data_IF_436982129578
#
_entry.id   IF_436982129578
#
_cell.length_a   1.000
_cell.length_b   1.000
_cell.length_c   1.000
_cell.angle_alpha   90.00
_cell.angle_beta   90.00
_cell.angle_gamma   90.00
#
_symmetry.space_group_name_H-M   'P 1'
#
loop_
_entity.id
_entity.type
_entity.pdbx_description
1 polymer ?
#
# COMPACT_ATOMS: atom_id res chain seq x y z
N UNK A 1 2.46 -28.06 -20.68
CA UNK A 1 3.44 -26.60 -20.21
C UNK A 1 2.64 -26.14 -19.29
N UNK A 2 0.61 -25.92 -19.65
CA UNK A 2 -0.11 -25.26 -18.77
C UNK A 2 0.11 -25.80 -17.35
N UNK A 3 0.08 -27.21 -17.33
CA UNK A 3 0.12 -28.05 -15.99
C UNK A 3 1.10 -28.05 -14.98
N UNK A 4 2.56 -27.67 -15.97
CA UNK A 4 3.59 -27.09 -15.08
C UNK A 4 3.44 -25.69 -14.53
N UNK A 5 3.19 -24.90 -15.11
CA UNK A 5 3.28 -23.61 -14.55
C UNK A 5 2.28 -23.45 -13.42
N UNK A 6 1.04 -23.92 -13.39
CA UNK A 6 0.08 -23.93 -12.78
C UNK A 6 0.61 -24.88 -11.33
N UNK A 7 1.14 -25.72 -11.35
CA UNK A 7 1.59 -26.77 -10.31
C UNK A 7 2.84 -25.92 -9.58
N UNK A 8 3.65 -24.86 -10.72
CA UNK A 8 4.62 -24.49 -10.06
C UNK A 8 4.10 -23.17 -9.09
N UNK A 9 3.34 -22.72 -9.75
CA UNK A 9 2.52 -21.56 -9.04
C UNK A 9 2.22 -21.69 -7.94
N UNK A 10 1.42 -23.10 -7.68
CA UNK A 10 0.60 -23.86 -6.36
C UNK A 10 1.86 -24.15 -5.55
N UNK A 11 2.92 -24.31 -5.84
CA UNK A 11 3.86 -24.97 -4.98
C UNK A 11 4.49 -23.44 -4.53
N UNK A 12 4.80 -22.61 -5.34
CA UNK A 12 4.91 -21.48 -4.86
C UNK A 12 4.13 -20.55 -3.58
N UNK A 13 3.01 -21.00 -4.32
CA UNK A 13 1.69 -20.03 -3.22
C UNK A 13 1.65 -20.89 -2.06
N UNK A 14 2.44 -22.04 -2.11
CA UNK A 14 1.96 -23.03 -0.87
C UNK A 14 3.27 -22.59 -0.34
N UNK A 15 4.00 -22.20 -0.58
CA UNK A 15 5.82 -21.95 -0.30
C UNK A 15 5.15 -20.32 0.80
N UNK A 16 4.56 -19.85 0.29
CA UNK A 16 4.59 -18.26 1.06
C UNK A 16 3.43 -18.44 1.95
N UNK A 17 2.55 -18.89 1.88
CA UNK A 17 1.59 -19.75 3.05
C UNK A 17 2.63 -20.39 4.14
N UNK A 18 3.39 -21.50 3.79
CA UNK A 18 4.20 -21.97 4.49
C UNK A 18 4.60 -20.92 5.82
N UNK A 19 5.53 -20.04 4.85
CA UNK A 19 6.37 -19.59 5.55
C UNK A 19 5.32 -17.99 6.75
N UNK A 20 4.58 -18.17 6.43
CA UNK A 20 3.60 -17.27 6.98
C UNK A 20 3.26 -18.33 8.48
N UNK A 21 2.94 -19.79 8.22
CA UNK A 21 2.08 -20.02 9.18
C UNK A 21 3.42 -20.80 10.19
N UNK A 22 4.55 -20.96 9.45
CA UNK A 22 5.76 -21.15 10.39
C UNK A 22 6.08 -19.80 11.29
N UNK A 23 6.07 -18.41 11.20
CA UNK A 23 6.27 -17.78 11.61
C UNK A 23 4.97 -17.08 12.32
N UNK A 24 4.14 -17.34 12.81
CA UNK A 24 3.02 -17.52 13.04
C UNK A 24 2.68 -16.38 14.32
N UNK A 25 3.44 -16.73 15.31
CA UNK A 25 3.89 -16.49 16.71
C UNK A 25 5.12 -14.60 16.60
N UNK A 26 5.31 -14.67 15.60
CA UNK A 26 6.29 -13.71 15.00
C UNK A 26 5.63 -12.65 14.04
N UNK A 27 4.01 -12.90 13.64
CA UNK A 27 3.57 -11.75 13.24
C UNK A 27 3.09 -10.69 13.72
N UNK A 28 3.69 -9.73 13.26
CA UNK A 28 2.88 -8.16 14.03
C UNK A 28 2.19 -7.48 12.98
N UNK A 29 1.27 -6.99 13.26
CA UNK A 29 0.07 -5.71 12.76
C UNK A 29 0.86 -4.39 12.35
N UNK A 30 0.44 -4.14 11.06
CA UNK A 30 1.13 -3.00 10.69
C UNK A 30 0.13 -2.32 10.21
N UNK A 31 0.57 -0.76 10.04
CA UNK A 31 0.02 0.01 9.29
C UNK A 31 0.99 1.19 8.12
N UNK A 32 0.29 1.89 7.12
CA UNK A 32 1.50 2.49 5.93
C UNK A 32 1.48 3.87 6.88
N UNK A 33 2.52 4.41 7.30
CA UNK A 33 3.31 5.66 7.78
C UNK A 33 2.95 6.63 6.47
N UNK A 34 2.93 6.36 5.56
CA UNK A 34 2.34 7.76 4.35
C UNK A 34 0.87 8.22 4.67
N UNK A 35 1.01 9.40 4.68
CA UNK A 35 -0.42 10.40 4.96
C UNK A 35 -0.62 10.71 3.67
N UNK A 36 -1.88 11.24 3.33
CA UNK A 36 -2.65 11.58 1.98
C UNK A 36 -3.29 13.12 2.49
N UNK A 37 -2.94 14.11 1.75
CA UNK A 37 -4.16 15.26 2.23
C UNK A 37 -5.15 15.33 0.36
N UNK A 38 -6.41 15.44 0.88
CA UNK A 38 -7.46 15.23 0.51
C UNK A 38 -8.91 16.51 0.94
N UNK A 39 -8.62 16.73 -0.95
CA UNK A 39 -10.09 17.59 -0.89
C UNK A 39 -10.56 17.49 -2.13
N UNK A 40 -11.71 18.16 -2.09
CA UNK A 40 -12.69 18.09 -3.08
C UNK A 40 -12.43 18.88 -3.73
N UNK A 41 -12.61 18.33 -5.51
CA UNK A 41 -12.06 19.49 -6.10
C UNK A 41 -13.79 20.14 -6.35
N UNK A 42 -13.60 21.27 -7.29
CA UNK A 42 -14.10 21.81 -8.18
C UNK A 42 -14.47 21.45 -9.60
N UNK A 43 -15.48 21.52 -9.77
CA UNK A 43 -16.41 20.83 -10.97
C UNK A 43 -15.69 21.85 -12.31
N UNK A 44 -14.80 21.06 -13.14
CA UNK A 44 -14.24 21.96 -14.54
C UNK A 44 -12.72 22.36 -13.74
N UNK A 45 -12.40 22.09 -12.46
CA UNK A 45 -11.06 22.25 -12.14
C UNK A 45 -10.05 21.75 -12.87
N UNK A 46 -8.84 22.47 -13.39
CA UNK A 46 -7.84 21.71 -13.92
C UNK A 46 -6.74 21.15 -13.03
N UNK A 47 -6.27 19.85 -13.08
CA UNK A 47 -5.46 19.37 -11.92
C UNK A 47 -4.28 18.76 -12.64
N UNK A 48 -2.76 19.30 -12.21
CA UNK A 48 -1.72 18.90 -12.92
C UNK A 48 -1.47 17.43 -12.35
N UNK A 49 -1.14 16.30 -13.02
CA UNK A 49 -1.10 15.43 -12.36
C UNK A 49 0.51 14.93 -12.08
N UNK A 50 1.06 14.71 -11.43
CA UNK A 50 2.32 14.77 -11.07
C UNK A 50 2.84 13.76 -9.84
N UNK A 51 3.43 12.62 -10.68
CA UNK A 51 4.25 11.28 -10.46
C UNK A 51 5.67 11.75 -10.25
N UNK A 52 5.96 11.11 -8.59
CA UNK A 52 7.71 11.41 -8.30
C UNK A 52 8.20 12.44 -8.71
N UNK A 53 7.90 13.69 -9.32
CA UNK A 53 8.47 15.19 -9.21
C UNK A 53 7.96 15.40 -10.30
N UNK A 54 7.93 14.48 -11.79
CA UNK A 54 6.95 14.34 -12.73
C UNK A 54 6.25 15.30 -13.27
N UNK A 55 6.09 16.10 -14.13
CA UNK A 55 4.40 16.27 -14.68
C UNK A 55 4.02 14.82 -15.46
N UNK A 56 2.82 14.66 -15.71
CA UNK A 56 2.24 13.68 -16.50
C UNK A 56 1.36 14.21 -17.57
N UNK A 57 0.42 14.50 -16.52
CA UNK A 57 -0.73 15.18 -17.58
C UNK A 57 -1.64 16.10 -17.01
N UNK A 58 -2.81 17.32 -17.53
CA UNK A 58 -3.67 17.46 -16.84
C UNK A 58 -5.00 17.16 -17.09
N UNK A 59 -5.53 16.50 -16.18
CA UNK A 59 -7.05 16.59 -15.82
C UNK A 59 -7.68 17.35 -15.09
N UNK A 60 -9.30 17.24 -16.02
CA UNK A 60 -10.33 18.34 -15.89
C UNK A 60 -11.08 17.48 -14.65
N UNK A 61 -11.58 17.98 -13.89
CA UNK A 61 -12.64 17.39 -12.66
C UNK A 61 -13.65 17.77 -12.65
N UNK A 62 -14.21 16.52 -12.45
CA UNK A 62 -16.32 16.10 -12.31
C UNK A 62 -16.60 16.30 -10.92
N UNK A 63 -17.90 16.69 -10.77
CA UNK A 63 -18.52 16.80 -9.72
C UNK A 63 -17.95 15.70 -8.97
N UNK A 64 -17.61 14.71 -8.57
CA UNK A 64 -17.59 13.72 -7.62
C UNK A 64 -16.00 13.23 -7.50
N UNK A 65 -15.30 14.41 -8.11
CA UNK A 65 -13.38 13.81 -8.13
C UNK A 65 -13.35 15.14 -6.99
N UNK A 66 -11.84 14.34 -6.50
CA UNK A 66 -11.26 14.45 -5.36
C UNK A 66 -9.53 15.02 -5.86
N UNK A 67 -9.27 16.40 -4.83
CA UNK A 67 -7.88 16.14 -5.23
C UNK A 67 -6.80 15.48 -4.34
N UNK A 68 -6.02 14.72 -4.36
CA UNK A 68 -5.08 14.01 -3.44
C UNK A 68 -3.64 14.40 -4.19
N UNK A 69 -2.69 14.63 -2.78
CA UNK A 69 -1.63 14.69 -2.31
C UNK A 69 -0.86 14.14 -1.22
N UNK A 70 0.43 13.80 -1.38
CA UNK A 70 1.27 13.20 -0.47
C UNK A 70 1.17 13.97 0.77
N UNK A 71 1.20 14.02 2.30
CA UNK A 71 1.38 15.31 2.98
C UNK A 71 3.00 15.46 2.96
N UNK A 72 3.56 14.85 2.59
CA UNK A 72 5.30 15.49 2.86
C UNK A 72 5.80 15.50 1.95
N UNK A 73 5.08 15.67 0.57
CA UNK A 73 5.02 15.96 -0.59
C UNK A 73 4.05 16.06 -1.37
N UNK A 74 4.28 17.38 -1.74
CA UNK A 74 2.34 18.70 -1.88
C UNK A 74 2.53 18.48 -3.46
N UNK A 75 3.92 18.27 -3.73
CA UNK A 75 4.20 18.21 -5.76
C UNK A 75 3.34 17.31 -6.17
N UNK A 76 3.78 16.27 -5.72
CA UNK A 76 3.34 14.99 -5.97
C UNK A 76 1.80 15.18 -5.79
N UNK A 77 0.67 15.17 -7.12
CA UNK A 77 -0.46 15.36 -6.90
C UNK A 77 -1.21 14.25 -8.16
N UNK A 78 -2.56 13.86 -7.38
CA UNK A 78 -3.59 12.98 -8.41
C UNK A 78 -4.97 13.41 -8.06
N UNK A 79 -5.66 13.02 -9.45
CA UNK A 79 -7.16 13.54 -9.40
C UNK A 79 -8.22 11.58 -8.94
N UNK A 80 -8.85 11.94 -7.70
CA UNK A 80 -9.34 10.24 -7.44
C UNK A 80 -11.11 10.68 -7.81
N UNK A 81 -12.03 9.41 -7.95
CA UNK A 81 -13.30 9.66 -7.80
C UNK A 81 -13.66 9.63 -6.02
N UNK A 82 -14.75 10.13 -5.45
CA UNK A 82 -15.13 9.60 -4.52
C UNK A 82 -15.36 8.33 -4.29
N UNK A 83 -15.82 7.01 -4.90
CA UNK A 83 -16.39 6.21 -4.39
C UNK A 83 -14.47 5.43 -4.21
N UNK A 84 -13.34 5.45 -4.74
CA UNK A 84 -12.46 5.41 -4.06
C UNK A 84 -11.42 5.67 -3.26
N UNK A 85 -12.16 6.66 -2.73
CA UNK A 85 -11.55 7.71 -1.55
C UNK A 85 -12.66 6.75 -0.18
N UNK A 86 -13.64 6.41 -0.40
CA UNK A 86 -13.89 6.09 0.51
C UNK A 86 -13.81 4.45 1.08
N UNK A 87 -13.60 3.87 -0.35
CA UNK A 87 -12.96 2.40 -0.04
C UNK A 87 -11.73 2.02 0.25
N UNK A 88 -10.67 3.09 -0.04
CA UNK A 88 -9.37 3.15 -0.09
C UNK A 88 -8.68 4.16 1.26
N UNK A 89 -9.28 4.98 1.53
CA UNK A 89 -8.68 6.17 2.57
C UNK A 89 -9.58 6.54 3.61
N UNK A 90 -8.98 6.64 5.11
CA UNK A 90 -9.94 7.11 6.00
C UNK A 90 -8.80 8.24 6.30
N UNK A 91 -9.76 8.93 7.21
CA UNK A 91 -9.15 10.11 7.91
C UNK A 91 -8.72 9.80 8.95
N UNK A 92 -7.44 10.48 9.67
CA UNK A 92 -6.72 10.26 10.91
C UNK A 92 -7.36 10.96 11.56
N UNK A 93 -8.45 11.45 11.96
CA UNK A 93 -9.03 12.17 13.06
C UNK A 93 -10.52 12.05 12.44
N UNK A 94 -11.67 11.78 13.36
CA UNK A 94 -13.40 11.69 13.15
C UNK A 94 -13.79 13.09 12.96
N UNK A 95 -13.04 14.54 13.32
CA UNK A 95 -13.75 15.64 13.41
C UNK A 95 -12.23 16.33 12.58
N UNK A 96 -11.45 16.04 12.44
CA UNK A 96 -10.78 16.86 11.39
C UNK A 96 -10.82 17.62 10.49
N UNK A 97 -10.52 18.76 10.71
CA UNK A 97 -10.71 20.21 10.26
C UNK A 97 -9.89 20.25 8.90
N UNK A 98 -10.51 20.68 7.26
CA UNK A 98 -10.14 21.68 6.66
C UNK A 98 -8.54 22.69 6.79
N UNK A 99 -7.86 22.31 6.26
CA UNK A 99 -7.01 23.61 6.33
C UNK A 99 -7.56 24.78 5.53
N UNK A 100 -6.57 25.97 5.41
CA UNK A 100 -7.07 26.88 4.53
C UNK A 100 -6.82 26.57 2.80
N UNK A 101 -6.40 25.40 2.65
CA UNK A 101 -6.68 25.23 0.99
C UNK A 101 -7.97 24.13 1.01
N UNK A 102 -8.47 23.27 2.02
CA UNK A 102 -9.84 22.71 2.32
C UNK A 102 -9.06 20.85 2.53
N UNK A 103 -7.82 20.88 2.76
CA UNK A 103 -7.50 19.46 2.37
C UNK A 103 -7.73 19.05 3.86
N UNK A 104 -8.03 17.66 4.01
CA UNK A 104 -7.97 16.87 5.39
C UNK A 104 -7.01 16.13 5.21
N UNK A 105 -6.65 15.49 6.09
CA UNK A 105 -5.59 14.63 6.29
C UNK A 105 -5.76 13.17 6.41
N UNK A 106 -5.78 12.57 5.52
CA UNK A 106 -5.92 10.79 5.70
C UNK A 106 -5.14 9.71 5.68
N UNK A 107 -5.48 8.62 5.91
CA UNK A 107 -4.20 7.42 5.78
C UNK A 107 -5.05 6.23 4.71
N UNK A 108 -4.85 5.64 3.75
CA UNK A 108 -4.81 4.27 3.67
C UNK A 108 -5.38 3.63 4.75
N UNK A 109 -7.08 3.11 4.24
CA UNK A 109 -7.97 2.01 5.03
C UNK A 109 -7.10 0.34 5.14
N UNK A 110 -6.65 0.08 6.50
CA UNK A 110 -6.47 -1.64 6.58
C UNK A 110 -5.39 -1.55 7.09
N UNK A 111 -5.11 -2.85 7.55
CA UNK A 111 -3.95 -3.47 8.49
C UNK A 111 -2.99 -4.63 7.67
N UNK A 112 -1.64 -4.80 7.64
CA UNK A 112 -1.03 -5.13 7.11
C UNK A 112 -0.39 -6.75 8.76
N UNK A 113 -0.26 -7.51 7.92
CA UNK A 113 0.60 -8.52 9.19
C UNK A 113 2.35 -8.92 8.66
N UNK A 114 2.72 -8.56 9.03
CA UNK A 114 4.63 -8.96 8.75
C UNK A 114 5.35 -9.54 9.98
N UNK A 115 6.23 -10.71 9.06
CA UNK A 115 7.41 -11.05 10.39
C UNK A 115 8.68 -10.98 9.38
N UNK A 116 9.59 -10.44 10.15
CA UNK A 116 11.54 -10.17 9.89
C UNK A 116 12.00 -11.93 9.51
N UNK A 117 12.13 -11.82 8.52
CA UNK A 117 13.16 -13.46 8.18
C UNK A 117 14.17 -13.44 8.34
N UNK A 118 14.55 -14.21 9.36
CA UNK A 118 15.45 -15.06 9.90
C UNK A 118 16.24 -16.18 9.06
N UNK A 119 15.75 -16.64 7.66
CA UNK A 119 16.22 -18.12 7.23
C UNK A 119 17.50 -17.69 6.19
N UNK A 120 17.46 -19.06 5.42
CA UNK A 120 18.46 -18.68 3.82
C UNK A 120 17.79 -17.84 2.80
N UNK A 121 18.55 -17.45 2.07
CA UNK A 121 17.93 -16.21 1.11
C UNK A 121 17.53 -17.45 0.17
N UNK A 122 15.69 -17.26 -0.05
CA UNK A 122 14.80 -17.89 -1.33
C UNK A 122 14.57 -16.87 -1.71
N UNK A 123 13.52 -17.02 -2.51
CA UNK A 123 12.59 -16.20 -3.48
C UNK A 123 10.47 -16.68 -3.47
N UNK A 124 10.09 -15.39 -3.28
CA UNK A 124 8.47 -15.82 -3.27
C UNK A 124 7.91 -15.15 -4.74
N UNK A 125 6.65 -15.42 -4.66
CA UNK A 125 6.06 -14.89 -5.58
C UNK A 125 4.96 -14.13 -4.75
N UNK A 126 4.39 -12.60 -5.19
CA UNK A 126 3.84 -11.72 -4.92
C UNK A 126 2.26 -12.49 -5.61
N UNK A 127 0.82 -11.91 -4.83
CA UNK A 127 -0.25 -11.48 -5.18
C UNK A 127 0.08 -11.19 -6.97
N UNK A 128 0.74 -10.42 -7.19
CA UNK A 128 0.86 -9.92 -8.40
C UNK A 128 1.63 -10.34 -9.47
N UNK A 129 2.28 -11.64 -8.98
CA UNK A 129 2.80 -12.36 -10.04
C UNK A 129 4.34 -12.07 -10.45
N UNK A 130 5.11 -11.24 -9.62
CA UNK A 130 6.07 -11.16 -9.41
C UNK A 130 7.20 -12.05 -8.35
N UNK A 131 8.12 -12.35 -8.97
CA UNK A 131 9.35 -13.12 -8.57
C UNK A 131 10.25 -11.88 -7.51
N UNK A 132 10.17 -12.03 -6.00
CA UNK A 132 11.07 -11.58 -5.16
C UNK A 132 11.93 -12.37 -4.01
N UNK A 133 13.32 -11.68 -4.20
CA UNK A 133 14.17 -12.14 -3.45
C UNK A 133 13.75 -11.83 -1.95
N UNK A 134 13.72 -13.02 -0.83
CA UNK A 134 13.57 -12.67 -0.09
C UNK A 134 15.03 -13.17 1.17
N UNK A 135 15.75 -12.15 1.92
CA UNK A 135 16.88 -12.54 2.31
C UNK A 135 16.70 -12.21 3.71
N UNK A 136 17.34 -12.78 4.89
CA UNK A 136 17.54 -13.08 6.04
C UNK A 136 17.57 -10.87 6.72
N UNK A 137 16.89 -10.66 7.00
CA UNK A 137 16.28 -9.22 7.38
C UNK A 137 15.74 -8.30 7.47
N UNK A 138 14.86 -8.91 5.72
CA UNK A 138 13.55 -8.92 5.36
C UNK A 138 12.57 -8.88 5.83
N UNK A 139 11.42 -8.08 5.51
CA UNK A 139 10.20 -8.43 5.79
C UNK A 139 9.07 -8.94 4.75
N UNK A 140 8.81 -9.68 5.40
CA UNK A 140 7.24 -10.88 4.30
C UNK A 140 6.00 -10.40 5.31
N UNK A 141 5.47 -9.38 3.95
CA UNK A 141 3.95 -8.75 4.20
C UNK A 141 3.18 -9.19 3.89
N UNK A 142 1.92 -9.03 4.42
CA UNK A 142 0.50 -9.07 3.42
C UNK A 142 -0.62 -8.34 4.45
N UNK A 143 -1.41 -8.56 3.61
CA UNK A 143 -2.96 -8.26 4.00
C UNK A 143 -3.33 -8.93 5.33
N UNK A 144 -3.43 -7.81 6.65
CA UNK A 144 -4.15 -9.08 7.75
C UNK A 144 -5.53 -9.19 7.49
N UNK A 145 -5.67 -8.91 6.63
CA UNK A 145 -7.63 -8.87 6.85
C UNK A 145 -7.62 -10.48 5.07
N UNK A 146 -6.31 -10.89 4.47
CA UNK A 146 -6.18 -11.87 3.63
C UNK A 146 -5.30 -12.91 4.33
N UNK A 147 -5.54 -14.00 4.97
CA UNK A 147 -4.93 -14.97 5.31
C UNK A 147 -4.68 -15.92 4.13
N UNK A 148 -4.83 -15.97 2.99
CA UNK A 148 -4.58 -16.57 1.69
C UNK A 148 -3.68 -15.76 0.48
N UNK A 149 -3.64 -14.39 1.69
CA UNK A 149 -2.62 -13.72 0.32
C UNK A 149 -1.08 -14.22 0.14
N UNK A 150 0.01 -13.75 -0.78
CA UNK A 150 1.14 -14.44 -0.89
C UNK A 150 1.53 -13.30 -0.41
N UNK A 151 1.54 -12.26 -0.14
CA UNK A 151 2.49 -10.81 0.44
C UNK A 151 3.70 -10.64 -0.68
N UNK A 152 4.45 -9.85 -0.09
CA UNK A 152 5.30 -8.84 -0.97
C UNK A 152 6.64 -9.02 -0.14
N UNK A 153 7.64 -8.63 -0.50
CA UNK A 153 9.24 -8.91 0.40
C UNK A 153 9.31 -7.25 0.46
N UNK A 154 9.62 -6.72 1.80
CA UNK A 154 10.01 -5.52 1.94
C UNK A 154 11.29 -5.14 2.50
N UNK A 155 12.16 -4.40 2.06
CA UNK A 155 14.17 -4.51 3.13
C UNK A 155 13.92 -3.87 4.08
N UNK A 156 14.21 -4.61 4.96
CA UNK A 156 14.73 -3.60 6.42
C UNK A 156 14.60 -1.92 6.60
N UNK A 157 15.57 -1.80 5.89
CA UNK A 157 15.21 -0.17 5.36
C UNK A 157 14.43 0.37 5.10
N UNK A 158 13.63 -0.06 4.00
CA UNK A 158 12.26 0.09 3.42
C UNK A 158 10.87 0.41 4.47
N UNK A 159 11.20 -0.68 5.00
CA UNK A 159 10.13 -1.25 6.46
C UNK A 159 10.04 -0.14 6.95
N UNK A 160 10.84 -0.11 8.06
CA UNK A 160 10.76 1.16 8.92
C UNK A 160 10.54 2.62 8.03
N UNK A 161 10.86 2.97 7.03
CA UNK A 161 9.79 4.41 6.65
C UNK A 161 8.49 3.97 6.02
N UNK A 162 8.49 3.11 5.57
CA UNK A 162 6.95 3.12 5.47
C UNK A 162 5.57 2.74 6.27
N UNK A 163 5.92 1.62 7.13
CA UNK A 163 5.53 0.85 8.15
C UNK A 163 5.30 1.28 9.51
N UNK A 164 4.54 1.29 10.19
CA UNK A 164 4.78 1.48 11.56
C UNK A 164 3.61 0.40 12.43
N UNK A 165 4.04 -0.12 13.47
CA UNK A 165 3.50 -0.56 14.40
C UNK A 165 2.17 -0.46 14.98
N UNK A 166 0.73 -1.19 14.62
CA UNK A 166 0.04 -1.02 15.14
C UNK A 166 -0.14 -0.99 17.16
N UNK A 167 -0.49 -0.12 17.77
CA UNK A 167 -0.45 -0.01 19.12
C UNK A 167 -1.77 -0.19 20.10
#
# INVERSE_FOLDING_TARGET
MKLQELKLTEEVGGKNKKLFDENSDNLVDYTKKQLFDIRKAEKGEHVHITIKGKPRTTKTANEDDYVLRLHDDIEQVDLIDGEDIQGTYEQIQADAKEDAEGFITYREIGEYEAFKYAGEQTYIYTDWNTKQKLSAGDYLVRDADDPNASGFVVPAAEFDKHFEEVK
#
